data_IF_868314724005
#
_entry.id   IF_868314724005
#
_cell.length_a   1.000
_cell.length_b   1.000
_cell.length_c   1.000
_cell.angle_alpha   90.00
_cell.angle_beta   90.00
_cell.angle_gamma   90.00
#
_symmetry.space_group_name_H-M   'P 1'
#
loop_
_entity.id
_entity.type
_entity.pdbx_description
1 polymer ?
#
# COMPACT_ATOMS: atom_id res chain seq x y z
N UNK A 1 21.77 -2.07 7.11
CA UNK A 1 20.60 -1.50 6.79
C UNK A 1 20.46 -0.31 7.07
N UNK A 2 20.58 0.70 6.63
CA UNK A 2 20.69 2.30 7.40
C UNK A 2 19.00 2.16 6.85
N UNK A 3 18.39 2.69 8.55
CA UNK A 3 17.06 3.09 8.18
C UNK A 3 17.40 4.69 8.09
N UNK A 4 16.40 4.96 7.11
CA UNK A 4 16.15 6.68 6.49
C UNK A 4 15.59 7.31 8.23
N UNK A 5 16.03 7.51 9.15
CA UNK A 5 15.54 7.87 10.49
C UNK A 5 15.35 9.23 10.46
N UNK A 6 15.15 10.25 9.53
CA UNK A 6 14.70 11.27 9.17
C UNK A 6 13.42 11.37 8.29
N UNK A 7 12.52 10.12 8.23
CA UNK A 7 11.47 10.50 7.19
C UNK A 7 9.93 9.89 8.03
N UNK A 8 9.35 11.02 8.37
CA UNK A 8 7.92 10.81 9.69
C UNK A 8 6.93 9.96 8.73
N UNK A 9 6.35 9.02 8.73
CA UNK A 9 5.37 8.40 7.83
C UNK A 9 4.08 8.27 8.91
N UNK A 10 2.91 8.00 8.52
CA UNK A 10 1.65 7.74 9.52
C UNK A 10 0.76 6.88 8.25
N UNK A 11 0.17 5.83 8.84
CA UNK A 11 -0.99 5.42 8.61
C UNK A 11 -2.37 5.44 8.82
N UNK A 12 -3.20 6.12 7.72
CA UNK A 12 -4.20 6.41 7.78
C UNK A 12 -5.60 6.05 7.74
N UNK A 13 -6.79 5.98 8.36
CA UNK A 13 -7.67 5.11 8.05
C UNK A 13 -8.66 6.22 6.95
N UNK A 14 -9.07 5.35 5.72
CA UNK A 14 -9.69 5.35 4.77
C UNK A 14 -11.09 5.71 5.17
N UNK A 15 -12.27 6.86 5.20
CA UNK A 15 -13.11 6.87 5.76
C UNK A 15 -14.51 6.89 4.52
N UNK A 16 -15.63 6.58 5.15
CA UNK A 16 -16.56 7.18 3.63
C UNK A 16 -16.22 7.53 2.85
N UNK A 17 -16.54 7.86 1.18
CA UNK A 17 -15.87 8.36 -0.24
C UNK A 17 -14.55 8.31 0.05
N UNK A 18 -13.42 8.05 0.55
CA UNK A 18 -12.23 8.25 0.03
C UNK A 18 -11.71 9.16 0.89
N UNK A 19 -12.02 10.09 2.21
CA UNK A 19 -11.64 11.02 3.11
C UNK A 19 -10.61 10.13 3.78
N UNK A 20 -9.59 10.67 4.37
CA UNK A 20 -8.75 9.85 5.65
C UNK A 20 -8.76 11.05 6.66
N UNK A 21 -9.01 10.01 7.98
CA UNK A 21 -8.84 10.77 9.25
C UNK A 21 -8.08 11.91 9.94
N UNK A 22 -7.09 12.30 8.84
CA UNK A 22 -6.12 12.99 9.37
C UNK A 22 -6.97 14.80 8.63
N UNK A 23 -6.37 16.05 9.35
CA UNK A 23 -6.52 16.75 8.56
C UNK A 23 -5.41 17.69 7.62
N UNK A 24 -5.53 18.63 6.77
CA UNK A 24 -4.68 18.60 5.62
C UNK A 24 -3.33 19.51 6.70
N UNK A 25 -3.88 20.17 7.81
CA UNK A 25 -2.96 21.23 8.25
C UNK A 25 -1.68 19.46 9.17
N UNK A 26 -2.34 18.63 9.35
CA UNK A 26 -1.47 17.29 9.98
C UNK A 26 -0.74 16.67 8.80
N UNK A 27 -0.92 16.48 8.17
CA UNK A 27 -0.69 16.43 6.78
C UNK A 27 0.77 16.43 6.15
N UNK A 28 1.16 18.03 6.64
CA UNK A 28 1.43 18.60 5.86
C UNK A 28 2.88 18.76 6.59
N UNK A 29 2.87 17.89 7.69
CA UNK A 29 4.29 17.62 8.62
C UNK A 29 4.93 16.21 8.14
N UNK A 30 3.91 15.23 7.27
CA UNK A 30 4.32 14.02 6.89
C UNK A 30 4.83 13.58 5.68
N UNK A 31 6.36 12.90 5.87
CA UNK A 31 6.97 12.75 4.98
C UNK A 31 6.47 11.39 4.21
N UNK A 32 5.67 10.69 4.72
CA UNK A 32 4.55 9.68 4.03
C UNK A 32 3.76 9.10 4.40
N UNK A 33 2.90 9.42 3.50
CA UNK A 33 1.23 8.73 3.89
C UNK A 33 0.39 7.68 3.28
N UNK A 34 0.22 6.72 4.23
CA UNK A 34 0.04 5.36 3.80
C UNK A 34 -1.64 5.82 4.25
N UNK A 35 -2.38 5.20 3.02
CA UNK A 35 -4.25 5.48 3.31
C UNK A 35 -4.35 3.65 3.42
N UNK A 36 -5.57 3.35 3.97
CA UNK A 36 -5.72 1.78 4.35
C UNK A 36 -7.63 1.56 4.91
N UNK A 37 -7.99 0.75 4.21
CA UNK A 37 -9.25 0.60 4.47
C UNK A 37 -9.47 -0.55 5.94
N UNK A 38 -9.55 0.15 7.34
CA UNK A 38 -9.89 -0.81 8.35
C UNK A 38 -11.10 -1.16 8.62
N UNK A 39 -11.77 -2.24 9.17
CA UNK A 39 -13.17 -2.32 9.80
C UNK A 39 -13.22 -1.13 10.90
N UNK A 40 -12.94 -0.91 11.82
CA UNK A 40 -13.39 0.62 12.43
C UNK A 40 -14.06 1.62 11.87
N UNK A 41 -13.11 2.29 10.59
CA UNK A 41 -13.44 3.26 9.96
C UNK A 41 -14.41 2.94 8.90
N UNK A 42 -13.98 1.74 8.27
CA UNK A 42 -15.20 1.62 7.38
C UNK A 42 -15.80 0.12 6.95
N UNK A 43 -16.90 0.40 6.99
CA UNK A 43 -17.74 -1.22 7.05
C UNK A 43 -17.16 -1.61 5.34
N UNK A 44 -16.71 -2.93 5.03
CA UNK A 44 -17.00 -3.27 3.92
C UNK A 44 -18.45 -3.75 2.89
N UNK A 45 -17.88 -2.89 1.62
CA UNK A 45 -19.20 -2.40 1.22
C UNK A 45 -18.80 -3.55 -0.10
N UNK A 46 -19.70 -2.63 -0.95
CA UNK A 46 -19.75 -3.58 -2.55
C UNK A 46 -18.28 -3.32 -3.23
N UNK A 47 -17.67 -4.06 -4.54
CA UNK A 47 -16.83 -4.30 -4.78
C UNK A 47 -16.80 -2.86 -5.53
N UNK A 48 -17.45 -1.88 -6.14
CA UNK A 48 -17.23 -0.85 -6.38
C UNK A 48 -17.74 0.20 -5.61
N UNK A 49 -17.81 0.31 -4.35
CA UNK A 49 -17.76 1.15 -3.49
C UNK A 49 -16.29 0.76 -3.24
N UNK A 50 -15.55 -0.30 -2.40
CA UNK A 50 -14.38 -0.69 -1.89
C UNK A 50 -13.84 0.32 -3.13
N UNK A 51 -13.29 -0.07 -4.19
CA UNK A 51 -13.08 0.41 -5.51
C UNK A 51 -13.09 2.12 -4.94
N UNK A 52 -13.89 2.33 -5.51
CA UNK A 52 -14.18 4.27 -5.25
C UNK A 52 -13.62 4.63 -4.23
N UNK A 53 -13.87 4.26 -3.17
CA UNK A 53 -12.86 4.57 -1.85
C UNK A 53 -11.68 5.06 -2.02
N UNK A 54 -11.03 3.74 -2.62
CA UNK A 54 -9.25 3.97 -3.18
C UNK A 54 -9.33 4.93 -4.02
N UNK A 55 -9.93 4.68 -4.97
CA UNK A 55 -9.95 5.88 -6.05
C UNK A 55 -10.07 7.36 -5.67
N UNK A 56 -10.49 7.45 -4.84
CA UNK A 56 -10.81 8.97 -4.02
C UNK A 56 -9.57 8.95 -3.46
N UNK A 57 -9.15 8.30 -2.83
CA UNK A 57 -8.08 8.65 -1.60
C UNK A 57 -7.04 8.77 -2.20
N UNK A 58 -6.34 8.25 -3.27
CA UNK A 58 -5.49 8.69 -4.28
C UNK A 58 -5.97 9.92 -4.79
N UNK A 59 -6.19 10.89 -5.09
CA UNK A 59 -6.71 12.59 -5.45
C UNK A 59 -5.87 12.88 -4.20
N UNK A 60 -5.78 12.70 -3.14
CA UNK A 60 -5.51 13.38 -1.99
C UNK A 60 -3.25 13.35 -2.18
N UNK A 61 -2.86 14.33 -2.70
CA UNK A 61 -1.51 14.95 -2.57
C UNK A 61 -0.84 14.45 -1.20
N UNK A 62 -1.38 14.26 -0.27
CA UNK A 62 -0.18 13.79 0.97
C UNK A 62 -0.72 12.10 1.13
N UNK A 63 -1.20 11.39 0.46
CA UNK A 63 -1.48 10.11 0.37
C UNK A 63 -0.39 9.56 -1.13
N UNK A 64 0.55 8.62 -0.45
CA UNK A 64 1.81 7.98 -1.26
C UNK A 64 1.59 6.58 -1.48
N UNK A 65 1.16 6.06 -0.53
CA UNK A 65 0.49 4.44 -0.46
C UNK A 65 -0.71 4.31 -0.45
N UNK A 66 -1.19 3.10 -1.05
CA UNK A 66 -2.25 2.41 -0.38
C UNK A 66 -2.11 0.95 0.55
N UNK A 67 -2.41 1.30 1.38
CA UNK A 67 -2.01 0.42 2.66
C UNK A 67 -2.83 -1.15 2.05
N UNK A 68 -2.40 -2.40 2.52
CA UNK A 68 -2.68 -3.87 2.46
C UNK A 68 -4.34 -3.89 1.78
N UNK A 69 -3.93 -3.56 0.72
CA UNK A 69 -5.40 -3.76 -0.44
C UNK A 69 -5.47 -4.62 -0.74
N UNK A 70 -5.10 -6.08 -0.69
CA UNK A 70 -5.19 -7.52 -0.23
C UNK A 70 -6.41 -7.71 0.10
N UNK A 71 -6.76 -6.84 1.09
CA UNK A 71 -7.35 -7.69 2.75
C UNK A 71 -8.71 -8.01 1.63
N UNK A 72 -9.18 -9.07 1.28
CA UNK A 72 -10.30 -10.11 1.29
C UNK A 72 -11.40 -9.83 1.34
N UNK A 73 -11.53 -8.88 2.63
CA UNK A 73 -12.95 -8.85 4.12
C UNK A 73 -13.42 -7.05 2.70
N UNK A 74 -12.21 -7.17 1.92
CA UNK A 74 -13.21 -5.26 0.96
C UNK A 74 -12.38 -6.35 -0.87
N UNK A 75 -14.08 -6.57 -1.27
CA UNK A 75 -13.73 -6.85 -2.82
C UNK A 75 -13.44 -5.40 -3.05
N UNK A 76 -12.25 -5.70 -4.32
CA UNK A 76 -11.76 -4.57 -5.04
C UNK A 76 -11.32 -4.89 -6.52
N UNK A 77 -11.73 -4.34 -7.47
CA UNK A 77 -11.22 -3.97 -8.77
C UNK A 77 -9.93 -3.79 -9.06
N UNK A 78 -8.74 -4.62 -8.80
CA UNK A 78 -7.61 -4.73 -8.99
C UNK A 78 -7.12 -4.41 -10.36
N UNK A 79 -7.51 -4.47 -11.05
CA UNK A 79 -6.94 -3.76 -12.60
C UNK A 79 -7.82 -2.32 -12.35
N UNK A 80 -8.67 -1.95 -12.15
CA UNK A 80 -8.96 -0.28 -11.38
C UNK A 80 -8.65 -0.13 -10.59
N UNK A 81 -8.25 -0.51 -9.59
CA UNK A 81 -6.90 -0.25 -8.26
C UNK A 81 -5.66 0.42 -9.47
N UNK A 82 -5.05 -0.53 -9.72
CA UNK A 82 -3.43 -0.10 -10.22
C UNK A 82 -3.62 0.72 -11.76
N UNK A 83 -4.57 1.03 -11.96
CA UNK A 83 -4.19 2.02 -13.29
C UNK A 83 -4.98 3.65 -12.16
N UNK A 84 -5.57 3.57 -11.41
CA UNK A 84 -5.31 4.85 -10.34
C UNK A 84 -4.34 4.94 -9.94
N UNK A 85 -3.57 4.31 -9.58
CA UNK A 85 -2.13 4.49 -8.50
C UNK A 85 -1.28 4.64 -9.65
N UNK A 86 -1.62 4.38 -11.05
CA UNK A 86 -0.75 4.72 -11.92
C UNK A 86 -1.24 6.44 -12.46
N UNK A 87 -2.09 6.57 -12.50
CA UNK A 87 -2.74 7.94 -12.87
C UNK A 87 -2.28 9.13 -11.67
N UNK A 88 -2.52 8.54 -10.47
CA UNK A 88 -2.20 9.87 -9.11
C UNK A 88 -0.96 9.51 -8.62
N UNK A 89 -0.18 8.53 -9.43
CA UNK A 89 1.17 8.66 -9.19
C UNK A 89 1.38 7.42 -7.42
N UNK A 90 0.94 6.82 -7.46
CA UNK A 90 0.92 6.43 -5.84
C UNK A 90 1.45 5.00 -5.71
N UNK A 91 1.93 4.53 -4.88
CA UNK A 91 2.21 2.79 -4.35
C UNK A 91 1.64 1.85 -4.42
N UNK A 92 1.76 1.00 -4.64
CA UNK A 92 0.57 -0.22 -3.72
C UNK A 92 1.74 -0.79 -2.76
N UNK A 93 0.83 -1.23 -1.99
CA UNK A 93 1.42 -1.86 -0.41
C UNK A 93 1.38 -3.67 -0.90
N UNK A 94 2.59 -4.62 -0.89
CA UNK A 94 2.81 -5.59 -0.42
C UNK A 94 3.10 -6.14 0.74
N UNK A 95 1.87 -6.28 1.44
CA UNK A 95 2.10 -6.31 3.31
C UNK A 95 2.36 -7.67 3.89
N UNK A 96 3.94 -8.00 4.02
CA UNK A 96 4.23 -8.94 4.81
C UNK A 96 3.25 -9.69 5.76
N UNK A 97 2.35 -9.23 7.08
CA UNK A 97 2.00 -9.62 7.89
C UNK A 97 0.40 -10.42 7.15
N UNK A 98 0.20 -9.75 5.85
CA UNK A 98 -1.14 -10.32 5.16
C UNK A 98 -0.73 -11.18 4.60
N UNK A 99 0.68 -11.62 4.62
CA UNK A 99 0.70 -13.00 3.50
C UNK A 99 1.20 -14.27 4.79
N UNK A 100 1.61 -13.77 6.04
CA UNK A 100 2.24 -14.88 7.28
C UNK A 100 1.09 -15.61 7.79
N UNK A 101 1.05 -17.42 7.77
CA UNK A 101 0.06 -18.04 8.51
C UNK A 101 -0.54 -17.45 9.69
N UNK A 102 -2.17 -18.02 9.52
CA UNK A 102 -2.63 -16.84 10.75
C UNK A 102 -3.12 -15.52 10.80
N UNK A 103 -2.99 -14.84 9.63
CA UNK A 103 -2.94 -13.55 9.30
C UNK A 103 -4.57 -13.14 9.42
N UNK A 104 -5.15 -12.22 9.64
CA UNK A 104 -6.35 -11.82 9.72
C UNK A 104 -7.19 -11.60 8.44
N UNK A 105 -6.46 -11.39 7.71
CA UNK A 105 -6.92 -10.75 6.33
C UNK A 105 -7.20 -11.66 5.73
N UNK A 106 -8.60 -11.58 4.44
CA UNK A 106 -8.84 -13.08 3.48
C UNK A 106 -8.60 -12.70 2.40
N UNK A 107 -8.14 -14.01 1.71
CA UNK A 107 -7.63 -14.31 0.09
C UNK A 107 -6.60 -13.03 -0.36
N UNK A 108 -5.50 -12.92 0.79
CA UNK A 108 -4.36 -12.11 0.74
C UNK A 108 -3.57 -12.54 -0.37
N UNK A 109 -2.98 -13.47 -0.30
CA UNK A 109 -2.11 -13.87 -1.48
C UNK A 109 -2.78 -13.88 -2.55
N UNK A 110 -3.55 -14.43 -2.74
CA UNK A 110 -4.80 -14.63 -4.16
C UNK A 110 -4.98 -13.25 -5.04
N UNK A 111 -5.16 -11.84 -4.11
CA UNK A 111 -5.57 -10.98 -4.55
C UNK A 111 -4.14 -9.84 -4.89
N UNK A 112 -2.83 -10.48 -3.83
CA UNK A 112 -1.88 -9.95 -4.23
C UNK A 112 -1.42 -10.35 -5.39
N UNK A 113 -1.53 -11.44 -5.81
CA UNK A 113 -1.20 -12.20 -6.98
C UNK A 113 -2.22 -11.50 -8.29
N UNK A 114 -3.26 -10.96 -8.00
CA UNK A 114 -3.92 -10.19 -9.02
C UNK A 114 -3.33 -9.29 -9.46
N UNK A 115 -3.23 -8.36 -8.32
CA UNK A 115 -2.57 -6.97 -8.35
C UNK A 115 -1.08 -6.91 -8.89
N UNK A 116 0.02 -7.61 -8.39
CA UNK A 116 1.16 -7.56 -8.55
C UNK A 116 1.28 -8.03 -10.47
N UNK A 117 0.24 -8.88 -10.85
CA UNK A 117 0.11 -8.94 -12.18
C UNK A 117 -0.54 -7.52 -13.06
N UNK A 118 -1.27 -6.76 -12.67
CA UNK A 118 -1.40 -5.73 -12.90
C UNK A 118 -0.48 -4.68 -12.90
N UNK A 119 0.39 -4.73 -11.86
CA UNK A 119 1.34 -3.96 -11.54
C UNK A 119 2.46 -4.28 -12.35
N UNK A 120 2.89 -5.48 -12.56
CA UNK A 120 4.07 -5.78 -14.12
C UNK A 120 3.53 -4.91 -15.38
N UNK A 121 1.75 -5.45 -15.60
CA UNK A 121 1.18 -4.99 -16.98
C UNK A 121 1.16 -3.32 -16.93
N UNK A 122 1.10 -2.57 -15.78
CA UNK A 122 1.02 -1.11 -16.49
C UNK A 122 2.38 -0.29 -15.51
N UNK A 123 3.35 -1.29 -15.03
CA UNK A 123 4.45 -0.36 -14.82
C UNK A 123 4.24 0.33 -13.33
N UNK A 124 3.60 0.02 -12.88
CA UNK A 124 3.69 0.43 -11.29
C UNK A 124 4.11 -0.27 -10.00
N UNK A 125 4.53 0.78 -9.30
CA UNK A 125 5.60 0.21 -8.32
C UNK A 125 4.94 -0.26 -7.43
N UNK A 126 5.64 -0.61 -6.32
CA UNK A 126 4.92 -1.35 -5.08
C UNK A 126 5.88 -1.05 -4.11
N UNK A 127 6.04 -1.06 -2.93
CA UNK A 127 6.27 -1.49 -1.52
C UNK A 127 6.03 -2.64 -1.12
N UNK A 128 7.28 -2.71 -0.22
CA UNK A 128 7.56 -4.32 0.93
C UNK A 128 6.85 -3.53 2.19
N UNK A 129 6.21 -4.02 2.77
CA UNK A 129 5.91 -3.73 4.03
C UNK A 129 5.77 -4.71 5.12
N UNK A 130 6.45 -5.03 6.48
CA UNK A 130 6.33 -5.66 7.38
C UNK A 130 5.04 -5.52 8.26
N UNK A 131 4.33 -4.27 8.26
CA UNK A 131 3.02 -3.99 9.49
C UNK A 131 3.56 -4.40 10.86
N UNK A 132 4.68 -4.00 10.95
CA UNK A 132 5.20 -4.14 12.80
C UNK A 132 4.34 -3.48 13.48
N UNK A 133 3.72 -4.85 14.07
CA UNK A 133 2.83 -4.26 15.83
C UNK A 133 4.14 -4.34 17.00
N UNK A 134 5.29 -5.23 16.88
CA UNK A 134 5.67 -5.45 17.96
C UNK A 134 7.84 -4.87 16.95
N UNK A 135 8.49 -4.95 18.11
CA UNK A 135 9.69 -4.65 17.58
C UNK A 135 10.38 -5.68 16.76
N UNK A 136 9.56 -7.10 17.65
CA UNK A 136 10.37 -7.85 16.56
C UNK A 136 10.14 -8.30 15.66
N UNK A 137 9.12 -7.86 14.64
CA UNK A 137 8.64 -7.87 13.51
C UNK A 137 9.25 -6.87 12.40
N UNK A 138 9.52 -5.57 12.85
CA UNK A 138 10.59 -4.87 12.05
C UNK A 138 11.06 -5.23 11.38
N UNK A 139 10.94 -5.10 10.17
CA UNK A 139 11.79 -5.46 9.03
C UNK A 139 11.67 -6.99 8.61
N UNK A 140 10.75 -7.80 9.21
CA UNK A 140 10.04 -9.01 8.46
C UNK A 140 9.72 -8.93 7.22
N UNK A 141 10.12 -9.18 5.81
CA UNK A 141 9.77 -9.23 4.41
C UNK A 141 9.58 -10.56 4.07
N UNK A 142 9.82 -11.61 4.78
CA UNK A 142 10.50 -12.92 3.96
C UNK A 142 8.61 -13.61 3.20
N UNK A 143 7.94 -13.01 3.56
CA UNK A 143 6.78 -13.53 3.08
C UNK A 143 6.13 -12.84 1.64
N UNK A 144 6.30 -11.77 1.81
CA UNK A 144 6.27 -10.81 0.73
C UNK A 144 7.44 -10.77 -0.61
N UNK A 145 8.70 -10.90 -0.23
CA UNK A 145 9.37 -10.94 -0.30
C UNK A 145 9.22 -12.63 -1.60
N UNK A 146 9.52 -13.55 -0.68
CA UNK A 146 9.22 -14.72 -1.14
C UNK A 146 8.03 -15.04 -2.60
N UNK A 147 6.86 -14.22 -2.59
CA UNK A 147 5.69 -14.19 -3.63
C UNK A 147 6.25 -13.25 -4.28
N UNK A 148 7.17 -11.80 -4.36
CA UNK A 148 7.94 -11.04 -5.38
C UNK A 148 8.64 -11.94 -6.56
N UNK A 149 9.57 -12.95 -5.87
CA UNK A 149 10.50 -14.41 -6.27
C UNK A 149 9.76 -14.49 -7.13
N UNK A 150 8.76 -15.34 -6.45
CA UNK A 150 7.36 -16.63 -7.40
C UNK A 150 7.29 -16.00 -8.63
N UNK A 151 6.42 -14.63 -8.62
CA UNK A 151 6.33 -14.34 -9.64
C UNK A 151 6.84 -13.83 -10.74
N UNK A 152 8.76 -13.61 -10.61
CA UNK A 152 9.42 -12.84 -11.27
C UNK A 152 9.06 -11.52 -11.31
N UNK A 153 8.56 -10.36 -10.24
CA UNK A 153 8.48 -9.45 -10.06
C UNK A 153 9.37 -8.66 -10.45
N UNK A 154 9.68 -7.43 -11.47
CA UNK A 154 9.91 -6.67 -11.62
C UNK A 154 11.21 -5.65 -10.88
N UNK A 155 12.23 -6.46 -10.39
CA UNK A 155 12.90 -5.56 -8.75
C UNK A 155 13.01 -3.64 -8.99
N UNK A 156 13.03 -3.26 -10.08
CA UNK A 156 12.85 -1.86 -10.43
C UNK A 156 11.40 -1.29 -9.82
N UNK A 157 10.53 -1.83 -9.98
CA UNK A 157 9.23 -1.55 -9.79
C UNK A 157 9.16 -1.97 -7.66
N UNK A 158 10.18 -2.21 -7.49
CA UNK A 158 10.08 -1.84 -5.36
C UNK A 158 10.55 -1.20 -5.35
N UNK A 159 9.95 -0.33 -4.78
CA UNK A 159 10.47 0.69 -4.55
C UNK A 159 11.66 1.16 -3.49
N UNK A 160 11.26 0.42 -2.21
CA UNK A 160 12.27 0.26 -1.23
C UNK A 160 13.27 -0.83 -1.07
N UNK A 161 13.70 -1.08 -2.76
CA UNK A 161 14.76 -2.20 -2.80
C UNK A 161 15.94 -1.14 -1.91
N UNK A 162 15.95 0.31 -2.08
CA UNK A 162 17.04 0.86 -1.05
C UNK A 162 16.18 1.98 -1.26
N UNK A 163 17.03 2.72 0.24
CA UNK A 163 16.62 4.25 0.92
C UNK A 163 16.62 5.18 -0.77
N UNK A 164 17.98 4.68 -1.56
CA UNK A 164 17.95 6.31 -2.54
C UNK A 164 16.91 5.79 -3.16
N UNK A 165 16.63 4.64 -3.61
CA UNK A 165 15.06 4.70 -4.75
C UNK A 165 14.11 4.92 -3.57
N UNK A 166 13.61 4.64 -2.77
CA UNK A 166 12.16 5.26 -1.97
C UNK A 166 12.32 6.92 -2.48
N UNK A 167 14.16 7.47 -1.13
CA UNK A 167 13.72 9.09 -1.05
C UNK A 167 13.28 9.51 -3.31
N UNK A 168 14.30 8.75 -3.66
CA UNK A 168 13.99 9.35 -5.09
C UNK A 168 12.37 9.29 -5.50
N UNK A 169 11.60 7.93 -5.37
CA UNK A 169 10.08 8.22 -5.26
C UNK A 169 9.34 8.86 -4.93
N UNK A 170 9.83 9.02 -3.22
CA UNK A 170 9.48 10.40 -2.36
C UNK A 170 8.94 11.69 -3.08
N UNK A 171 10.37 11.93 -3.29
CA UNK A 171 11.11 13.48 -3.75
C UNK A 171 10.08 13.47 -5.14
N UNK A 172 9.80 12.81 -5.92
CA UNK A 172 9.31 12.86 -7.25
C UNK A 172 8.24 13.08 -7.04
N UNK A 173 7.57 13.05 -6.21
CA UNK A 173 5.87 13.19 -5.29
C UNK A 173 5.56 14.24 -4.87
N UNK A 174 5.91 15.07 -4.22
CA UNK A 174 6.27 16.56 -3.81
C UNK A 174 6.68 17.57 -4.92
#
# INVERSE_FOLDING_TARGET
>A
YEIASCLVGSEMCIRDRGEVDLKEEELRGIDIGIASLHLPCMKPGSREENTSAYLNVMKNPYVNIIGHPDDGRYEVDYEALVQGAKEYGKILEVNNHSLVPNSFRQNARENDVKMLKFCMKYQVPVVMDSDAHFDTHIAEFDAARGLLEELDFPEELVVNRSVNALRGYINALK
#
